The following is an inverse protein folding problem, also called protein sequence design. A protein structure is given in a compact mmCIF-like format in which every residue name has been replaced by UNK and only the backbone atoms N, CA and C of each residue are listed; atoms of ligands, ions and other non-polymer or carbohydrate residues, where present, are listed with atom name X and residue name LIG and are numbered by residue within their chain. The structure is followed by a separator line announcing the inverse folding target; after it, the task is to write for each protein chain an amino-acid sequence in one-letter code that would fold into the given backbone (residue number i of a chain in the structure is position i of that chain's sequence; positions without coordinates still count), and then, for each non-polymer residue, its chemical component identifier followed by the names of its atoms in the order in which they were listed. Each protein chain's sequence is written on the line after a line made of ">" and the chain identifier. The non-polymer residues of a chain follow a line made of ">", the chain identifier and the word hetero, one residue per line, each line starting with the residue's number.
data_IF_050306586627
#
_entry.id   IF_050306586627
#
_cell.length_a   1.000
_cell.length_b   1.000
_cell.length_c   1.000
_cell.angle_alpha   90.00
_cell.angle_beta   90.00
_cell.angle_gamma   90.00
#
_symmetry.space_group_name_H-M   'P 1'
#
loop_
_entity.id
_entity.type
_entity.pdbx_description
1 polymer ?
#
# COMPACT_ATOMS: atom_id res chain seq x y z
N UNK A 1 -53.55 -44.69 -5.04
CA UNK A 1 -54.27 -45.99 -5.76
C UNK A 1 -55.12 -45.66 -6.75
N UNK A 2 -54.43 -46.57 -7.66
CA UNK A 2 -54.96 -46.81 -8.66
C UNK A 2 -55.30 -45.63 -10.42
N UNK A 3 -54.43 -45.65 -10.95
CA UNK A 3 -54.24 -46.39 -12.49
C UNK A 3 -55.14 -45.21 -13.52
N UNK A 4 -54.82 -44.80 -14.42
CA UNK A 4 -54.15 -44.92 -15.61
C UNK A 4 -55.22 -44.77 -16.88
N UNK A 5 -54.94 -44.91 -18.19
CA UNK A 5 -55.07 -45.30 -18.76
C UNK A 5 -56.05 -44.27 -20.07
N UNK A 6 -55.09 -43.31 -21.02
CA UNK A 6 -54.79 -43.63 -22.39
C UNK A 6 -55.97 -43.40 -23.32
N UNK A 7 -55.44 -42.50 -24.57
CA UNK A 7 -56.64 -42.68 -25.52
C UNK A 7 -56.57 -41.43 -26.29
N UNK A 8 -55.97 -41.42 -27.93
CA UNK A 8 -56.14 -41.17 -29.09
C UNK A 8 -55.46 -39.95 -29.47
N UNK A 9 -54.78 -39.61 -30.44
CA UNK A 9 -54.24 -40.27 -31.65
C UNK A 9 -55.10 -39.58 -33.06
N UNK A 10 -54.58 -39.17 -33.78
CA UNK A 10 -54.99 -38.38 -35.26
C UNK A 10 -53.87 -38.45 -36.34
N UNK A 11 -54.15 -39.46 -37.26
CA UNK A 11 -53.21 -39.30 -38.31
C UNK A 11 -54.01 -39.00 -39.36
N UNK A 12 -52.85 -37.86 -40.51
CA UNK A 12 -51.93 -38.86 -41.61
C UNK A 12 -51.15 -37.14 -42.75
N UNK A 13 -50.77 -38.09 -42.63
CA UNK A 13 -50.17 -37.89 -45.10
C UNK A 13 -49.85 -35.98 -44.92
N UNK A 14 -49.09 -36.02 -45.95
CA UNK A 14 -48.07 -36.91 -46.84
C UNK A 14 -47.03 -35.78 -47.53
N UNK A 15 -46.33 -36.65 -48.64
CA UNK A 15 -45.27 -36.24 -49.49
C UNK A 15 -44.49 -35.04 -49.25
N UNK A 16 -42.91 -36.15 -49.31
CA UNK A 16 -42.32 -36.37 -50.44
C UNK A 16 -41.63 -36.07 -51.33
N UNK A 17 -40.41 -35.54 -51.50
CA UNK A 17 -39.52 -35.85 -52.57
C UNK A 17 -38.40 -36.20 -52.06
N UNK A 18 -37.16 -36.93 -52.79
CA UNK A 18 -36.08 -37.61 -52.95
C UNK A 18 -35.26 -36.56 -53.55
N UNK A 19 -34.11 -36.47 -52.94
CA UNK A 19 -32.56 -35.97 -53.43
C UNK A 19 -31.56 -36.41 -52.89
N UNK A 20 -31.29 -37.72 -53.42
CA UNK A 20 -29.88 -38.09 -53.60
C UNK A 20 -28.92 -37.58 -52.51
N UNK A 21 -27.89 -38.61 -51.81
CA UNK A 21 -26.94 -38.89 -52.02
C UNK A 21 -25.72 -37.45 -51.74
N UNK A 22 -25.05 -37.83 -50.90
CA UNK A 22 -23.99 -37.80 -50.47
C UNK A 22 -23.48 -37.73 -49.43
N UNK A 23 -23.24 -39.13 -48.72
CA UNK A 23 -22.55 -40.05 -47.44
C UNK A 23 -21.03 -39.80 -48.23
N UNK A 24 -20.06 -39.14 -47.18
CA UNK A 24 -18.49 -39.25 -47.12
C UNK A 24 -17.70 -38.05 -47.60
N UNK A 25 -17.11 -37.83 -46.82
CA UNK A 25 -15.78 -36.97 -46.18
C UNK A 25 -16.42 -35.51 -45.69
N UNK A 26 -16.15 -35.71 -44.01
CA UNK A 26 -16.22 -34.79 -43.70
C UNK A 26 -15.72 -34.78 -42.39
N UNK A 27 -15.33 -36.07 -41.80
CA UNK A 27 -15.16 -36.83 -40.44
C UNK A 27 -13.32 -37.42 -40.75
N UNK A 28 -12.97 -36.04 -41.55
CA UNK A 28 -11.25 -36.96 -41.23
C UNK A 28 -10.45 -35.53 -41.59
N UNK A 29 -10.77 -34.77 -40.77
CA UNK A 29 -10.31 -33.50 -41.00
C UNK A 29 -9.77 -32.77 -39.41
N UNK A 30 -10.43 -33.72 -38.37
CA UNK A 30 -10.16 -33.05 -37.06
C UNK A 30 -9.32 -34.00 -36.05
N UNK A 31 -8.58 -35.22 -36.62
CA UNK A 31 -7.31 -35.94 -35.86
C UNK A 31 -6.26 -35.35 -35.95
N UNK A 32 -5.97 -34.58 -36.90
CA UNK A 32 -4.52 -34.39 -37.27
C UNK A 32 -3.91 -32.64 -36.46
N UNK A 33 -4.67 -32.43 -35.32
CA UNK A 33 -4.61 -30.68 -35.04
C UNK A 33 -4.85 -30.78 -33.22
N UNK A 34 -4.27 -32.11 -32.57
CA UNK A 34 -4.11 -31.88 -31.81
C UNK A 34 -2.40 -32.57 -31.24
N UNK A 35 -1.69 -32.69 -31.69
CA UNK A 35 -0.18 -32.11 -31.50
C UNK A 35 0.20 -31.04 -31.52
N UNK A 36 -0.09 -30.17 -32.33
CA UNK A 36 0.67 -28.91 -32.80
C UNK A 36 0.13 -28.10 -32.12
N UNK A 37 -1.23 -27.85 -31.24
CA UNK A 37 -1.98 -27.39 -29.67
C UNK A 37 -1.15 -28.09 -28.78
N UNK A 38 -0.32 -29.00 -28.39
CA UNK A 38 0.26 -29.66 -27.58
C UNK A 38 1.44 -29.08 -27.46
N UNK A 39 2.28 -28.90 -28.11
CA UNK A 39 3.48 -28.29 -28.31
C UNK A 39 3.16 -26.88 -28.14
N UNK A 40 2.15 -26.03 -28.68
CA UNK A 40 2.14 -24.45 -29.08
C UNK A 40 1.58 -24.15 -27.00
N UNK A 41 1.01 -25.29 -26.48
CA UNK A 41 1.04 -25.10 -25.05
C UNK A 41 2.14 -25.19 -24.27
N UNK A 42 2.73 -26.23 -24.50
CA UNK A 42 3.86 -26.50 -23.80
C UNK A 42 5.54 -25.71 -24.16
N UNK A 43 5.46 -25.29 -25.38
CA UNK A 43 6.32 -23.78 -25.61
C UNK A 43 5.66 -23.14 -25.07
N UNK A 44 4.39 -22.10 -24.63
CA UNK A 44 3.98 -20.94 -23.78
C UNK A 44 4.76 -21.32 -22.32
N UNK A 45 4.34 -22.39 -21.92
CA UNK A 45 4.38 -22.85 -20.66
C UNK A 45 5.89 -23.00 -20.08
N UNK A 46 6.98 -23.43 -20.98
CA UNK A 46 8.40 -23.30 -21.09
C UNK A 46 8.44 -21.83 -20.79
N UNK A 47 8.25 -20.52 -21.57
CA UNK A 47 8.94 -19.46 -21.79
C UNK A 47 8.00 -18.81 -20.63
N UNK A 48 6.98 -19.01 -20.15
CA UNK A 48 6.13 -18.35 -18.97
C UNK A 48 7.20 -18.43 -17.64
N UNK A 49 7.95 -19.70 -17.67
CA UNK A 49 8.52 -19.98 -16.61
C UNK A 49 10.03 -19.60 -16.71
N UNK A 50 10.76 -19.68 -17.88
CA UNK A 50 11.93 -18.83 -17.95
C UNK A 50 11.57 -17.34 -18.14
N UNK A 51 10.58 -16.89 -17.63
CA UNK A 51 10.32 -15.37 -17.67
C UNK A 51 9.97 -14.78 -16.17
N UNK A 52 9.82 -16.19 -15.56
CA UNK A 52 9.31 -16.10 -13.91
C UNK A 52 10.54 -16.16 -13.28
N UNK A 53 11.89 -16.45 -14.09
CA UNK A 53 13.39 -17.15 -13.36
C UNK A 53 14.02 -16.01 -13.50
N UNK A 54 13.79 -15.12 -14.95
CA UNK A 54 14.78 -14.15 -14.79
C UNK A 54 14.12 -12.78 -13.91
N UNK A 55 12.81 -12.69 -13.93
CA UNK A 55 12.53 -11.97 -12.83
C UNK A 55 12.50 -11.73 -11.13
N UNK A 56 12.91 -13.35 -10.84
CA UNK A 56 13.37 -13.60 -10.18
C UNK A 56 14.48 -13.07 -9.57
N UNK A 57 15.62 -13.35 -10.39
CA UNK A 57 16.96 -12.85 -10.87
C UNK A 57 16.95 -11.75 -10.39
N UNK A 58 16.52 -11.09 -11.39
CA UNK A 58 16.64 -9.59 -10.99
C UNK A 58 15.69 -9.18 -9.81
N UNK A 59 15.20 -9.98 -9.67
CA UNK A 59 14.55 -9.36 -8.13
C UNK A 59 15.80 -9.25 -6.79
N UNK A 60 16.09 -10.39 -7.10
CA UNK A 60 17.12 -11.05 -5.93
C UNK A 60 18.46 -10.53 -6.16
N UNK A 61 18.94 -9.95 -7.21
CA UNK A 61 20.22 -8.86 -7.53
C UNK A 61 19.49 -7.66 -7.13
N UNK A 62 18.56 -7.14 -7.17
CA UNK A 62 18.30 -5.71 -6.94
C UNK A 62 18.25 -5.65 -5.31
N UNK A 63 18.14 -6.81 -4.68
CA UNK A 63 17.99 -6.70 -2.76
C UNK A 63 19.23 -6.92 -2.38
N UNK A 64 20.45 -7.94 -3.14
CA UNK A 64 21.48 -8.07 -2.71
C UNK A 64 22.25 -6.77 -2.66
N UNK A 65 22.47 -5.80 -3.86
CA UNK A 65 23.01 -4.78 -3.92
C UNK A 65 22.71 -4.01 -2.78
N UNK A 66 21.51 -3.58 -2.78
CA UNK A 66 20.84 -2.87 -1.73
C UNK A 66 21.20 -2.69 -0.26
N UNK A 67 21.56 -4.51 -0.12
CA UNK A 67 22.35 -5.18 1.24
C UNK A 67 23.23 -4.97 1.09
N UNK A 68 24.65 -4.50 0.32
CA UNK A 68 25.99 -4.27 0.26
C UNK A 68 25.91 -2.42 0.74
N UNK A 69 25.09 -1.80 0.51
CA UNK A 69 25.75 -0.35 0.34
C UNK A 69 25.71 0.13 1.52
N UNK A 70 25.40 -0.74 2.83
CA UNK A 70 25.06 0.18 4.31
C UNK A 70 26.65 -0.07 4.51
N UNK A 71 27.96 -0.50 4.32
CA UNK A 71 28.80 -0.67 4.49
C UNK A 71 30.09 0.46 3.91
N UNK A 72 30.50 1.49 3.67
CA UNK A 72 30.93 2.31 4.10
C UNK A 72 30.86 3.80 4.82
N UNK A 73 30.94 3.68 5.67
CA UNK A 73 31.15 4.85 6.58
C UNK A 73 32.23 6.15 5.80
N UNK A 74 32.79 7.10 5.51
CA UNK A 74 33.41 7.94 5.67
C UNK A 74 33.94 8.47 6.93
N UNK A 75 34.93 8.75 7.61
CA UNK A 75 35.42 9.26 8.95
C UNK A 75 35.11 10.69 8.45
N UNK A 76 35.13 11.75 9.45
CA UNK A 76 35.24 13.14 8.80
C UNK A 76 36.70 13.63 9.70
N UNK A 77 37.51 14.11 8.59
CA UNK A 77 38.31 14.77 8.33
C UNK A 77 37.82 16.31 9.19
N UNK A 78 38.43 16.99 10.20
CA UNK A 78 38.22 17.94 10.39
C UNK A 78 39.46 19.33 9.48
N UNK A 79 39.02 20.02 9.25
CA UNK A 79 39.46 21.56 9.27
C UNK A 79 38.78 22.79 8.62
N UNK A 80 39.88 23.99 8.90
CA UNK A 80 38.89 24.83 9.28
C UNK A 80 38.38 26.32 7.97
N UNK A 81 37.06 26.81 8.53
CA UNK A 81 37.02 28.05 8.69
C UNK A 81 37.21 28.92 7.02
N UNK A 82 36.24 29.46 6.05
CA UNK A 82 35.58 30.16 4.90
C UNK A 82 34.41 30.81 4.90
N UNK A 83 34.42 31.72 5.09
CA UNK A 83 33.03 32.69 4.68
C UNK A 83 32.68 32.59 3.49
N UNK A 84 31.33 32.36 2.82
CA UNK A 84 30.55 33.33 1.98
C UNK A 84 29.05 32.45 1.88
N UNK A 85 27.67 33.39 1.65
CA UNK A 85 26.52 33.28 2.41
C UNK A 85 25.69 32.73 0.94
N UNK A 86 24.62 31.97 1.51
CA UNK A 86 23.72 31.19 0.44
C UNK A 86 23.20 30.05 0.61
N UNK A 87 22.85 29.36 1.98
CA UNK A 87 22.30 28.38 2.09
C UNK A 87 21.17 28.08 2.68
N UNK A 88 19.80 27.51 1.69
CA UNK A 88 18.69 27.25 2.58
C UNK A 88 18.91 26.64 3.11
N UNK A 89 18.15 26.90 4.46
CA UNK A 89 18.12 26.09 5.90
C UNK A 89 17.43 24.92 5.35
N UNK A 90 17.99 23.92 5.35
CA UNK A 90 17.70 22.27 6.05
C UNK A 90 16.92 23.09 7.63
N UNK A 91 15.57 22.42 7.98
CA UNK A 91 15.16 22.72 9.21
C UNK A 91 16.31 21.49 10.12
N UNK A 92 16.89 22.26 10.55
CA UNK A 92 17.52 21.65 12.16
C UNK A 92 16.23 20.78 13.05
N UNK A 93 16.65 19.71 13.79
CA UNK A 93 15.63 19.22 14.26
C UNK A 93 15.45 20.09 15.65
N UNK A 94 14.36 20.73 15.46
CA UNK A 94 13.49 21.69 16.29
C UNK A 94 12.99 20.73 17.62
N UNK A 95 13.52 20.63 18.79
CA UNK A 95 12.78 20.43 20.54
C UNK A 95 11.66 21.07 20.57
N UNK A 96 10.22 21.07 19.43
CA UNK A 96 9.38 22.01 19.54
C UNK A 96 8.50 21.29 20.58
N UNK A 97 8.63 21.00 21.59
CA UNK A 97 7.30 20.55 22.50
C UNK A 97 5.93 21.64 22.38
N UNK A 98 5.38 22.54 21.08
CA UNK A 98 4.73 23.42 21.64
C UNK A 98 3.11 22.47 21.62
N UNK A 99 1.99 22.86 22.27
CA UNK A 99 1.02 22.16 22.47
C UNK A 99 0.51 22.64 20.73
N UNK A 100 -0.28 21.62 20.26
CA UNK A 100 -0.92 21.66 18.58
C UNK A 100 -2.15 23.10 19.06
N UNK A 101 -2.11 24.51 18.48
CA UNK A 101 -3.28 25.42 19.12
C UNK A 101 -4.43 24.99 18.21
N UNK A 102 -5.39 25.01 18.97
CA UNK A 102 -6.92 24.77 18.16
C UNK A 102 -6.87 23.47 17.76
N UNK A 103 -6.71 22.64 18.65
CA UNK A 103 -6.93 20.76 18.31
C UNK A 103 -8.29 20.39 17.85
N UNK A 104 -8.59 19.39 17.54
CA UNK A 104 -9.13 18.04 17.25
C UNK A 104 -8.70 17.42 18.01
N UNK A 105 -9.41 16.42 18.64
CA UNK A 105 -9.05 14.95 19.58
C UNK A 105 -9.47 13.81 18.82
N UNK A 106 -8.64 12.97 18.79
CA UNK A 106 -9.06 11.61 18.04
C UNK A 106 -8.65 10.66 19.31
N UNK A 107 -9.79 9.24 19.93
CA UNK A 107 -9.46 8.53 20.66
C UNK A 107 -9.67 7.34 20.16
N UNK A 108 -8.07 6.22 20.04
CA UNK A 108 -8.10 5.14 19.72
C UNK A 108 -8.55 4.42 20.97
N UNK A 109 -7.80 2.85 20.56
CA UNK A 109 -7.77 2.04 21.44
C UNK A 109 -6.26 2.16 22.69
N UNK A 110 -6.74 2.07 23.53
CA UNK A 110 -5.03 2.50 24.21
C UNK A 110 -4.56 3.45 24.55
N UNK A 111 -5.36 4.61 23.31
CA UNK A 111 -4.53 6.64 23.58
C UNK A 111 -5.24 7.05 22.73
N UNK A 112 -5.12 8.23 23.41
CA UNK A 112 -5.59 9.54 22.51
C UNK A 112 -4.43 10.57 22.12
N UNK A 113 -5.05 11.29 20.92
CA UNK A 113 -3.94 12.39 20.45
C UNK A 113 -4.77 13.34 20.03
N UNK A 114 -3.83 14.43 19.67
CA UNK A 114 -4.28 15.87 19.33
C UNK A 114 -4.01 16.13 17.78
N UNK A 115 -4.88 16.80 16.99
CA UNK A 115 -4.62 17.01 15.40
C UNK A 115 -5.02 18.44 15.30
N UNK A 116 -4.46 19.06 14.30
CA UNK A 116 -4.82 20.14 13.79
C UNK A 116 -6.45 19.98 13.32
N UNK A 117 -7.27 21.54 13.73
CA UNK A 117 -8.36 21.68 13.57
C UNK A 117 -8.66 21.49 11.86
N UNK A 118 -7.58 22.17 11.00
CA UNK A 118 -7.85 22.04 9.88
C UNK A 118 -8.00 20.94 8.83
N UNK A 119 -7.17 19.63 9.64
CA UNK A 119 -7.64 18.50 8.63
C UNK A 119 -8.39 17.66 9.09
N UNK A 120 -8.77 16.95 8.13
CA UNK A 120 -9.62 15.75 8.35
C UNK A 120 -9.10 14.51 8.66
N UNK A 121 -10.12 14.10 9.45
CA UNK A 121 -9.54 12.06 9.67
C UNK A 121 -11.11 11.59 8.67
N UNK A 122 -9.77 10.41 8.12
CA UNK A 122 -10.69 9.09 7.92
C UNK A 122 -10.46 7.85 8.84
N UNK A 123 -11.53 7.11 9.39
CA UNK A 123 -11.39 6.19 10.29
C UNK A 123 -11.74 5.24 9.75
N UNK A 124 -11.41 3.74 9.36
CA UNK A 124 -11.48 2.65 9.05
C UNK A 124 -12.93 1.76 9.74
N UNK A 125 -14.04 1.01 8.77
CA UNK A 125 -14.25 0.10 9.76
C UNK A 125 -14.19 -1.30 9.66
N UNK A 126 -13.45 -1.53 8.96
CA UNK A 126 -12.22 -3.18 8.86
C UNK A 126 -11.21 -2.96 9.64
N UNK A 127 -10.70 -2.35 9.99
CA UNK A 127 -9.56 -2.20 11.00
C UNK A 127 -9.34 -1.07 11.71
N UNK A 128 -8.44 -0.87 12.81
CA UNK A 128 -8.43 0.32 14.15
C UNK A 128 -7.45 0.88 13.52
N UNK A 129 -6.51 1.10 12.21
CA UNK A 129 -6.00 1.81 11.24
C UNK A 129 -6.75 3.36 10.97
N UNK A 130 -6.43 4.69 11.13
CA UNK A 130 -7.07 5.57 10.42
C UNK A 130 -5.68 6.30 9.49
N UNK A 131 -6.46 7.90 9.23
CA UNK A 131 -5.37 8.37 8.00
C UNK A 131 -6.25 10.03 8.51
N UNK A 132 -5.34 10.77 8.02
CA UNK A 132 -5.52 12.41 8.41
C UNK A 132 -5.42 12.81 7.04
N UNK A 133 -6.17 14.34 6.72
CA UNK A 133 -6.50 14.71 5.65
C UNK A 133 -5.80 16.01 5.81
N UNK A 134 -4.48 16.95 5.59
CA UNK A 134 -4.27 18.06 5.84
C UNK A 134 -5.25 18.97 5.04
N UNK A 135 -5.59 18.67 3.25
CA UNK A 135 -6.53 19.63 2.84
C UNK A 135 -7.54 19.71 3.16
N UNK A 136 -8.62 19.02 3.95
CA UNK A 136 -9.53 19.15 3.73
C UNK A 136 -10.41 18.85 5.01
N UNK A 137 -10.66 19.82 6.41
CA UNK A 137 -11.02 19.62 7.32
C UNK A 137 -12.11 18.53 7.85
N UNK A 138 -13.09 18.31 7.11
CA UNK A 138 -13.99 17.19 7.09
C UNK A 138 -13.69 15.73 7.34
N UNK A 139 -14.35 15.33 8.70
CA UNK A 139 -13.83 13.70 9.30
C UNK A 139 -14.91 12.87 8.45
N UNK A 140 -14.36 11.69 8.05
CA UNK A 140 -15.18 10.86 7.14
C UNK A 140 -14.41 9.33 8.01
N UNK A 141 -15.85 8.74 8.78
CA UNK A 141 -15.89 7.86 9.64
C UNK A 141 -16.57 6.63 9.11
N UNK A 142 -15.68 5.44 9.25
CA UNK A 142 -16.37 4.55 9.16
C UNK A 142 -16.47 3.87 7.56
N UNK A 143 -15.27 4.44 7.10
CA UNK A 143 -15.11 4.22 5.86
C UNK A 143 -14.58 2.75 5.38
N UNK A 144 -14.71 1.84 4.38
CA UNK A 144 -14.03 0.68 4.23
C UNK A 144 -12.35 1.21 3.74
N UNK A 145 -11.35 0.79 4.18
CA UNK A 145 -10.06 0.89 4.04
C UNK A 145 -9.35 -0.26 3.66
N UNK A 146 -9.19 -0.57 1.83
CA UNK A 146 -8.48 -1.63 1.76
C UNK A 146 -7.11 -1.44 1.25
N UNK A 147 -6.87 0.45 1.21
CA UNK A 147 -5.59 0.69 1.17
C UNK A 147 -5.47 2.45 1.64
N UNK A 148 -4.18 2.61 2.09
CA UNK A 148 -4.37 3.97 2.05
C UNK A 148 -4.75 5.29 0.61
N UNK A 149 -5.49 6.10 1.61
CA UNK A 149 -6.44 6.94 0.50
C UNK A 149 -5.78 8.57 0.79
N UNK A 150 -4.92 8.93 1.94
CA UNK A 150 -4.95 10.20 1.96
C UNK A 150 -3.53 9.99 2.32
N UNK A 151 -2.53 11.27 2.36
CA UNK A 151 -1.37 11.38 2.28
C UNK A 151 -0.33 10.95 4.11
N UNK A 152 -1.41 11.25 4.83
CA UNK A 152 -0.59 10.45 6.48
C UNK A 152 -1.52 9.32 6.95
N UNK A 153 -1.06 8.18 7.13
CA UNK A 153 -1.48 6.93 7.86
C UNK A 153 -1.03 6.91 8.89
N UNK A 154 -2.03 5.90 9.79
CA UNK A 154 -1.59 5.85 11.34
C UNK A 154 -2.15 3.91 11.81
N UNK A 155 -0.59 3.38 11.58
CA UNK A 155 -1.25 2.08 11.61
C UNK A 155 -1.51 1.57 13.16
N UNK A 156 -2.51 0.80 13.74
CA UNK A 156 -1.83 0.49 15.60
C UNK A 156 -1.63 -0.60 15.45
N UNK A 157 -0.71 -1.07 16.21
CA UNK A 157 -0.51 -2.12 16.24
C UNK A 157 0.20 -2.83 17.36
N UNK A 158 0.07 -3.83 17.86
CA UNK A 158 0.32 -4.44 19.43
C UNK A 158 1.70 -4.57 19.74
N UNK A 159 2.77 -4.91 18.42
CA UNK A 159 3.85 -5.03 18.02
C UNK A 159 4.69 -4.69 17.32
N UNK A 160 5.29 -3.30 17.15
CA UNK A 160 6.25 -2.35 16.09
C UNK A 160 7.77 -2.86 16.38
N UNK A 161 8.26 -2.86 15.12
CA UNK A 161 9.92 -3.04 15.18
C UNK A 161 10.33 -2.29 13.94
N UNK A 162 11.33 -0.90 14.30
CA UNK A 162 11.11 0.01 13.11
C UNK A 162 12.81 0.03 13.90
N UNK A 163 13.62 0.48 13.22
CA UNK A 163 15.22 0.94 13.05
C UNK A 163 15.30 2.21 12.15
N UNK A 164 15.72 2.72 13.03
CA UNK A 164 16.30 4.28 12.90
C UNK A 164 16.83 5.40 13.63
N UNK A 165 16.62 6.68 13.60
CA UNK A 165 16.88 7.35 14.67
C UNK A 165 16.01 7.54 15.63
N UNK A 166 16.82 7.38 16.90
CA UNK A 166 16.21 7.28 18.54
C UNK A 166 15.73 8.59 18.56
N UNK A 167 14.64 8.91 18.83
CA UNK A 167 14.01 10.99 18.65
C UNK A 167 13.05 10.71 20.18
N UNK A 168 13.05 11.84 20.81
CA UNK A 168 12.35 12.22 21.99
C UNK A 168 10.97 13.26 21.28
N UNK A 169 9.73 13.01 21.12
CA UNK A 169 8.38 13.79 20.75
C UNK A 169 7.73 13.91 21.98
N UNK A 170 7.82 14.71 22.89
CA UNK A 170 6.70 15.03 24.30
C UNK A 170 7.25 13.89 25.25
N UNK A 171 6.00 13.40 25.33
CA UNK A 171 6.78 12.14 26.28
C UNK A 171 6.92 10.81 25.66
N UNK A 172 6.68 11.19 24.26
CA UNK A 172 6.64 9.63 23.48
C UNK A 172 8.45 9.53 23.27
N UNK A 173 9.18 7.99 22.96
CA UNK A 173 9.93 7.58 22.49
C UNK A 173 9.72 6.89 21.01
N UNK A 174 10.64 7.68 20.21
CA UNK A 174 9.71 7.13 18.93
C UNK A 174 11.15 7.46 17.60
N UNK A 175 11.20 5.95 16.76
CA UNK A 175 12.32 5.64 15.73
C UNK A 175 11.59 6.51 14.06
N UNK A 176 12.18 7.46 14.17
CA UNK A 176 12.28 8.27 13.01
C UNK A 176 12.97 7.72 12.21
N UNK A 177 12.26 7.54 10.90
CA UNK A 177 12.80 7.28 9.65
C UNK A 177 12.51 8.10 8.35
N UNK A 178 13.25 8.60 7.75
CA UNK A 178 13.56 9.10 6.01
C UNK A 178 13.64 8.33 4.79
N UNK A 179 12.48 7.57 4.66
CA UNK A 179 13.02 6.99 3.04
C UNK A 179 13.20 7.48 1.73
N UNK A 180 13.42 7.38 0.74
CA UNK A 180 13.18 7.46 -0.26
C UNK A 180 13.73 9.63 -0.54
N UNK A 181 14.70 9.96 -0.35
CA UNK A 181 15.10 11.05 -0.53
C UNK A 181 15.72 11.37 -1.98
N UNK A 182 15.21 10.56 -3.00
CA UNK A 182 15.71 10.51 -4.55
C UNK A 182 14.63 11.35 -5.53
N UNK A 183 14.87 12.97 -5.44
CA UNK A 183 14.20 13.52 -6.34
C UNK A 183 13.10 14.14 -5.64
N UNK A 184 11.91 14.09 -5.81
CA UNK A 184 11.19 15.38 -5.38
C UNK A 184 9.96 14.51 -4.58
N UNK A 185 10.55 12.95 -4.01
CA UNK A 185 9.60 12.53 -3.36
C UNK A 185 10.21 12.38 -2.39
N UNK A 186 9.29 11.84 -0.79
CA UNK A 186 9.93 11.52 0.12
C UNK A 186 8.83 10.97 0.98
N UNK A 187 9.45 9.82 1.55
CA UNK A 187 8.40 8.82 2.78
C UNK A 187 9.11 9.24 4.26
N UNK A 188 7.99 9.79 4.96
CA UNK A 188 8.57 9.99 6.53
C UNK A 188 7.43 8.60 6.91
N UNK A 189 8.56 8.16 7.94
CA UNK A 189 7.56 7.74 9.15
C UNK A 189 8.31 7.56 10.78
N UNK A 190 7.34 7.38 11.27
CA UNK A 190 7.59 7.74 12.41
C UNK A 190 7.14 6.37 13.35
N UNK A 191 8.00 5.54 14.09
CA UNK A 191 7.26 4.56 15.09
C UNK A 191 7.34 4.85 16.52
N UNK A 192 5.73 5.49 16.81
CA UNK A 192 5.90 5.27 18.00
C UNK A 192 5.67 4.50 19.35
N UNK A 193 6.94 3.95 20.29
CA UNK A 193 6.74 2.63 20.54
C UNK A 193 6.10 2.75 22.22
N UNK A 194 5.32 2.29 22.53
CA UNK A 194 4.39 2.10 23.66
C UNK A 194 5.01 0.68 24.53
N UNK A 195 5.75 0.72 26.07
CA UNK A 195 5.93 -0.48 26.70
C UNK A 195 4.94 -1.19 27.22
N UNK A 196 4.07 -0.03 26.97
CA UNK A 196 2.31 -0.96 27.71
C UNK A 196 1.24 -1.90 26.35
N UNK A 197 1.99 -1.81 25.46
CA UNK A 197 1.14 -2.75 24.06
C UNK A 197 0.34 -2.14 23.08
N UNK A 198 0.42 -0.89 22.82
CA UNK A 198 -0.27 -0.28 21.26
C UNK A 198 0.68 0.41 21.27
N UNK A 199 1.31 0.45 19.97
CA UNK A 199 2.69 0.96 18.58
C UNK A 199 1.88 1.65 17.75
N UNK A 200 2.57 3.00 17.38
CA UNK A 200 1.87 3.66 16.52
C UNK A 200 2.78 3.65 15.10
N UNK A 201 2.33 3.23 14.20
CA UNK A 201 3.59 3.53 12.73
C UNK A 201 2.55 4.77 11.85
N UNK A 202 3.27 5.75 11.89
CA UNK A 202 3.04 7.07 11.19
C UNK A 202 3.60 6.92 9.94
N UNK A 203 2.95 7.49 8.90
CA UNK A 203 3.83 7.64 7.54
C UNK A 203 3.22 9.00 6.89
N UNK A 204 3.94 9.50 6.64
CA UNK A 204 3.43 10.53 5.26
C UNK A 204 4.73 10.57 3.92
N UNK A 205 3.70 10.44 3.02
CA UNK A 205 3.71 9.90 1.74
C UNK A 205 4.11 11.92 0.93
N UNK A 206 5.21 11.62 0.57
CA UNK A 206 5.34 13.20 -0.18
C UNK A 206 5.71 13.01 -1.51
N UNK A 207 5.13 13.60 -2.34
CA UNK A 207 4.92 13.74 -3.98
C UNK A 207 4.86 15.30 -4.83
N UNK A 208 6.28 15.67 -5.19
CA UNK A 208 5.40 16.79 -6.48
C UNK A 208 4.93 16.51 -7.19
N UNK A 209 4.69 15.18 -7.74
CA UNK A 209 3.90 14.57 -9.07
C UNK A 209 2.84 14.35 -8.81
N UNK A 210 2.36 14.41 -7.56
CA UNK A 210 0.83 14.36 -6.76
C UNK A 210 0.07 12.86 -7.44
N UNK A 211 0.90 12.08 -6.70
CA UNK A 211 0.57 10.54 -6.61
C UNK A 211 -0.76 10.64 -5.53
N UNK A 212 -1.85 9.67 -6.00
CA UNK A 212 -2.85 9.13 -5.15
C UNK A 212 -2.03 8.77 -3.86
N UNK A 213 -2.96 9.25 -2.56
CA UNK A 213 -2.61 9.48 -1.02
C UNK A 213 -1.07 9.85 -0.74
N UNK A 214 -0.68 10.89 -1.70
CA UNK A 214 0.55 11.54 -1.10
C UNK A 214 -0.08 13.31 -1.42
N UNK A 215 0.96 13.75 -0.40
CA UNK A 215 0.90 15.58 -0.26
C UNK A 215 1.72 15.85 -1.42
N UNK A 216 1.20 17.31 -1.80
CA UNK A 216 2.83 18.27 -1.89
C UNK A 216 3.51 19.04 -1.18
N UNK A 217 3.21 19.13 0.07
CA UNK A 217 3.53 19.79 0.91
C UNK A 217 4.07 18.59 1.89
N UNK A 218 5.12 19.12 2.63
CA UNK A 218 5.50 18.78 3.64
C UNK A 218 5.49 18.54 5.09
N UNK A 219 4.55 17.74 5.97
CA UNK A 219 4.38 17.68 7.07
C UNK A 219 4.33 17.60 7.90
N UNK A 220 6.28 17.19 8.08
CA UNK A 220 6.78 16.15 9.32
C UNK A 220 6.91 17.18 10.71
N UNK A 221 6.88 18.67 10.42
CA UNK A 221 6.95 19.33 11.85
C UNK A 221 5.47 18.99 12.36
N UNK A 222 4.23 18.85 11.76
CA UNK A 222 3.12 18.82 12.10
C UNK A 222 2.81 17.72 12.49
N UNK A 223 3.20 16.46 12.27
CA UNK A 223 2.65 15.42 12.60
C UNK A 223 4.06 15.16 14.00
N UNK A 224 5.17 15.53 13.45
CA UNK A 224 5.77 15.52 14.44
C UNK A 224 5.16 16.26 16.14
N UNK A 225 4.64 17.04 15.95
CA UNK A 225 3.35 18.02 17.29
C UNK A 225 1.89 17.06 17.67
N UNK A 226 1.33 16.14 16.99
CA UNK A 226 0.63 15.40 16.66
C UNK A 226 0.70 14.17 17.93
N UNK A 227 2.00 13.93 17.42
CA UNK A 227 2.84 12.45 18.26
C UNK A 227 3.39 12.90 19.19
N UNK A 228 3.61 14.32 19.54
CA UNK A 228 4.20 14.97 21.03
C UNK A 228 2.99 15.19 21.90
N UNK A 229 1.68 15.31 21.38
CA UNK A 229 0.71 14.87 21.99
C UNK A 229 -0.16 13.55 22.36
N UNK A 230 0.31 12.43 21.38
CA UNK A 230 -0.08 10.99 21.97
C UNK A 230 -0.09 10.80 23.84
N UNK A 231 -1.04 10.42 24.38
CA UNK A 231 -0.87 9.85 25.35
C UNK A 231 -1.80 8.70 25.67
N UNK A 232 -0.88 7.73 26.03
CA UNK A 232 -0.88 5.94 26.10
C UNK A 232 -2.11 5.96 27.19
N UNK A 233 -3.77 5.67 27.50
CA UNK A 233 -4.54 4.51 28.35
C UNK A 233 -3.92 3.63 29.15
N UNK A 234 -3.28 3.69 30.26
CA UNK A 234 -2.88 2.15 31.07
C UNK A 234 -4.18 1.38 30.60
#
# INVERSE_FOLDING_TARGET
>A
MVVSVKGKGKSVKGKGMSHSCRIGVFVLEFAIMDDQRKTLIVTGAVVLIILALIISLIFFLTRFISSRRQSASPTPTVAPSGQTPGETASPAPGNTSAPVPNAKSYKGVGFELAYPNNWGLLTCNNSVNFEFDPEKSQDMLKVNCDRAVKPITVLVSDNLSCQGDNIKLGNNSVVRIVEGTKGAEADYRWCVINPNGVDLDITQRVSNSGRPSSSRQDFAVQIEQVISSVNFSR
#
